data_IF_730713628096
#
_entry.id   IF_730713628096
#
_cell.length_a   1.000
_cell.length_b   1.000
_cell.length_c   1.000
_cell.angle_alpha   90.00
_cell.angle_beta   90.00
_cell.angle_gamma   90.00
#
_symmetry.space_group_name_H-M   'P 1'
#
loop_
_entity.id
_entity.type
_entity.pdbx_description
1 polymer ?
#
# COMPACT_ATOMS: atom_id res chain seq x y z
N UNK A 1 -7.73 -5.17 -35.53
CA UNK A 1 -7.48 -4.61 -33.77
C UNK A 1 -8.19 -5.71 -33.50
N UNK A 2 -7.76 -7.15 -33.18
CA UNK A 2 -8.49 -8.37 -32.52
C UNK A 2 -7.51 -9.27 -32.06
N UNK A 3 -5.97 -9.42 -32.08
CA UNK A 3 -4.76 -9.61 -31.65
C UNK A 3 -4.30 -9.69 -30.38
N UNK A 4 -4.65 -8.25 -29.62
CA UNK A 4 -3.57 -7.52 -28.30
C UNK A 4 -4.87 -8.29 -27.19
N UNK A 5 -6.04 -8.65 -27.57
CA UNK A 5 -6.80 -9.12 -25.77
C UNK A 5 -6.15 -10.30 -25.66
N UNK A 6 -5.74 -11.19 -26.69
CA UNK A 6 -5.38 -12.46 -26.39
C UNK A 6 -3.92 -12.57 -25.73
N UNK A 7 -2.89 -11.50 -25.42
CA UNK A 7 -1.96 -11.58 -24.40
C UNK A 7 -2.19 -10.94 -23.49
N UNK A 8 -2.90 -9.90 -22.72
CA UNK A 8 -3.01 -9.34 -21.67
C UNK A 8 -4.01 -10.76 -21.02
N UNK A 9 -5.04 -11.52 -21.51
CA UNK A 9 -5.18 -12.60 -20.65
C UNK A 9 -4.85 -13.68 -19.95
N UNK A 10 -3.12 -13.61 -20.77
CA UNK A 10 -2.55 -14.90 -20.36
C UNK A 10 -1.35 -14.37 -19.47
N UNK A 11 -1.02 -12.91 -18.98
CA UNK A 11 0.03 -12.73 -18.39
C UNK A 11 -0.96 -12.66 -16.88
N UNK A 12 -2.23 -12.65 -16.56
CA UNK A 12 -2.99 -12.36 -15.05
C UNK A 12 -3.28 -13.79 -14.87
N UNK A 13 -3.54 -14.70 -15.70
CA UNK A 13 -2.86 -16.31 -15.03
C UNK A 13 -1.89 -16.88 -14.94
N UNK A 14 -0.94 -15.70 -14.94
CA UNK A 14 0.63 -16.49 -14.44
C UNK A 14 1.19 -16.01 -13.49
N UNK A 15 0.35 -14.63 -12.57
CA UNK A 15 0.56 -14.34 -11.51
C UNK A 15 -0.27 -15.00 -10.44
N UNK A 16 -1.01 -15.90 -10.65
CA UNK A 16 -2.13 -16.45 -9.22
C UNK A 16 -1.69 -17.64 -8.98
N UNK A 17 -0.48 -18.09 -9.49
CA UNK A 17 -0.11 -19.45 -9.64
C UNK A 17 1.17 -20.33 -8.52
N UNK A 18 1.32 -18.79 -8.14
CA UNK A 18 2.38 -18.88 -7.00
C UNK A 18 2.10 -17.83 -5.52
N UNK A 19 1.36 -18.45 -4.46
CA UNK A 19 1.33 -17.96 -3.49
C UNK A 19 0.27 -17.66 -2.35
N UNK A 20 -0.30 -17.87 -2.86
CA UNK A 20 -1.97 -18.48 -2.08
C UNK A 20 -2.79 -18.75 -1.30
N UNK A 21 -2.08 -20.47 -0.90
CA UNK A 21 -2.67 -21.48 -0.83
C UNK A 21 -2.40 -21.66 0.92
N UNK A 22 -3.43 -21.09 1.71
CA UNK A 22 -3.59 -21.48 2.85
C UNK A 22 -5.04 -20.99 3.15
N UNK A 23 -6.84 -21.33 2.97
CA UNK A 23 -7.74 -20.79 3.76
C UNK A 23 -9.04 -21.94 3.19
N UNK A 24 -8.85 -22.93 3.28
CA UNK A 24 -9.90 -23.82 3.77
C UNK A 24 -10.08 -24.38 5.07
N UNK A 25 -11.03 -23.29 5.78
CA UNK A 25 -11.85 -24.48 7.10
C UNK A 25 -12.43 -22.76 8.36
N UNK A 26 -13.81 -23.09 8.23
CA UNK A 26 -14.48 -22.14 8.94
C UNK A 26 -15.51 -21.66 8.20
N UNK A 27 -16.35 -22.70 8.08
CA UNK A 27 -18.40 -22.05 7.30
C UNK A 27 -18.45 -22.94 8.68
N UNK A 28 -19.16 -22.30 9.27
CA UNK A 28 -20.10 -22.82 10.37
C UNK A 28 -20.59 -21.95 11.26
N UNK A 29 -21.89 -21.48 11.15
CA UNK A 29 -23.01 -21.09 12.20
C UNK A 29 -22.91 -19.79 12.53
N UNK A 30 -23.24 -18.68 12.28
CA UNK A 30 -24.18 -17.65 14.07
C UNK A 30 -25.18 -17.03 12.27
N UNK A 31 -26.47 -17.60 12.27
CA UNK A 31 -27.40 -16.92 11.82
C UNK A 31 -28.54 -16.75 13.71
N UNK A 32 -28.61 -15.30 13.81
CA UNK A 32 -29.53 -15.25 15.23
C UNK A 32 -29.71 -13.51 15.46
N UNK A 33 -30.84 -13.18 15.09
CA UNK A 33 -30.97 -11.60 15.21
C UNK A 33 -30.95 -11.45 16.62
N UNK A 34 -30.19 -10.13 17.01
CA UNK A 34 -29.89 -9.61 18.54
C UNK A 34 -30.41 -8.53 18.39
N UNK A 35 -31.95 -8.40 18.58
CA UNK A 35 -32.26 -6.68 18.64
C UNK A 35 -32.65 -6.72 19.84
N UNK A 36 -31.58 -6.35 20.69
CA UNK A 36 -31.80 -5.79 21.80
C UNK A 36 -30.71 -4.18 22.38
N UNK A 37 -31.23 -3.20 22.59
CA UNK A 37 -30.42 -2.05 23.10
C UNK A 37 -29.87 -2.35 24.71
N UNK A 38 -28.63 -2.49 24.48
CA UNK A 38 -27.86 -2.83 26.39
C UNK A 38 -28.12 -0.82 26.58
N UNK A 39 -28.83 -0.55 27.57
CA UNK A 39 -28.86 0.80 28.34
C UNK A 39 -27.88 0.41 29.30
N UNK A 40 -26.46 1.37 28.66
CA UNK A 40 -25.14 1.08 29.50
C UNK A 40 -25.33 2.15 30.38
N UNK A 41 -25.36 2.09 31.71
CA UNK A 41 -25.70 2.98 32.76
C UNK A 41 -24.14 3.10 33.06
N UNK A 42 -23.53 4.13 32.98
CA UNK A 42 -21.91 4.18 33.90
C UNK A 42 -22.08 4.95 34.94
N UNK A 43 -21.74 4.41 35.99
CA UNK A 43 -21.13 4.82 37.22
C UNK A 43 -19.69 5.57 37.39
N UNK A 44 -19.36 6.72 37.76
CA UNK A 44 -18.25 7.22 37.52
C UNK A 44 -17.21 6.23 38.57
N UNK A 45 -15.96 5.55 38.29
CA UNK A 45 -14.92 5.18 39.02
C UNK A 45 -14.12 6.12 39.65
N UNK A 46 -14.18 6.37 40.67
CA UNK A 46 -13.38 7.52 41.48
C UNK A 46 -11.94 6.99 41.57
N UNK A 47 -11.09 7.78 41.44
CA UNK A 47 -9.34 7.47 41.68
C UNK A 47 -8.81 7.01 42.61
N UNK A 48 -8.31 5.95 42.35
CA UNK A 48 -7.28 5.96 43.74
C UNK A 48 -6.01 6.04 43.14
N UNK A 49 -5.21 7.21 43.63
CA UNK A 49 -3.86 7.23 43.98
C UNK A 49 -2.66 5.87 43.83
N UNK A 50 -2.34 5.96 42.62
CA UNK A 50 -1.13 4.89 42.50
C UNK A 50 0.02 6.07 43.00
N UNK A 51 1.01 5.07 43.92
CA UNK A 51 2.36 5.47 44.43
C UNK A 51 3.53 5.20 43.61
N UNK A 52 4.23 6.21 42.87
CA UNK A 52 5.82 6.41 42.56
C UNK A 52 6.72 5.31 43.17
N UNK A 53 7.53 4.38 42.95
CA UNK A 53 9.18 4.75 42.98
C UNK A 53 9.83 4.60 42.04
N UNK A 54 10.54 5.71 41.78
CA UNK A 54 12.07 6.23 42.12
C UNK A 54 13.02 5.31 41.05
N UNK A 55 14.14 5.99 40.57
CA UNK A 55 15.63 5.43 39.61
C UNK A 55 15.67 4.56 40.50
N UNK A 56 16.20 3.72 39.39
CA UNK A 56 17.86 3.03 40.05
C UNK A 56 19.09 2.95 38.53
N UNK A 57 19.66 3.59 39.68
CA UNK A 57 20.91 4.39 38.96
C UNK A 57 21.72 3.34 37.86
N UNK A 58 22.43 3.47 36.72
CA UNK A 58 23.49 3.01 36.09
C UNK A 58 24.46 2.52 36.70
N UNK A 59 24.94 1.33 36.01
CA UNK A 59 26.44 0.85 36.48
C UNK A 59 26.95 0.14 35.25
N UNK A 60 28.54 0.96 34.73
CA UNK A 60 29.01 0.63 34.11
C UNK A 60 29.74 -0.39 33.22
N UNK A 61 29.87 -0.29 31.88
CA UNK A 61 31.15 -0.64 31.38
C UNK A 61 31.84 -1.70 31.79
N UNK A 62 31.98 -2.67 30.82
CA UNK A 62 33.17 -3.71 31.13
C UNK A 62 33.71 -3.93 29.39
N UNK A 63 35.38 -3.35 29.22
CA UNK A 63 36.24 -3.24 28.48
C UNK A 63 36.90 -4.20 29.08
N UNK A 64 37.68 -5.18 27.53
CA UNK A 64 38.58 -6.33 27.43
C UNK A 64 38.39 -7.26 26.49
N UNK A 65 39.03 -7.88 25.31
CA UNK A 65 40.25 -8.00 25.75
C UNK A 65 40.67 -8.12 23.73
N UNK A 66 41.45 -7.05 23.00
CA UNK A 66 42.40 -8.15 21.64
C UNK A 66 42.91 -8.75 21.92
N UNK A 67 43.29 -10.12 21.13
CA UNK A 67 43.86 -11.40 20.82
C UNK A 67 44.94 -10.75 19.33
N UNK A 68 46.40 -10.61 19.55
CA UNK A 68 47.19 -10.22 18.64
C UNK A 68 47.54 -11.59 17.62
N UNK A 69 47.64 -10.90 16.46
CA UNK A 69 48.13 -11.83 15.32
C UNK A 69 49.07 -13.21 14.88
N UNK A 70 48.53 -13.61 14.20
CA UNK A 70 49.56 -14.92 13.69
C UNK A 70 49.46 -14.26 12.17
N UNK A 71 50.45 -14.48 11.44
CA UNK A 71 51.00 -14.06 10.26
C UNK A 71 50.43 -15.34 8.90
N UNK A 72 49.65 -14.92 8.54
CA UNK A 72 48.98 -16.61 7.57
C UNK A 72 49.89 -16.23 5.91
N UNK A 73 50.94 -16.40 5.34
CA UNK A 73 51.49 -16.31 3.97
C UNK A 73 50.42 -15.72 3.06
N UNK A 74 50.52 -14.51 2.23
CA UNK A 74 49.84 -14.46 0.93
C UNK A 74 49.86 -14.82 0.04
N UNK A 75 48.93 -15.48 -0.34
CA UNK A 75 48.49 -16.10 -1.77
C UNK A 75 48.82 -15.04 -3.04
N UNK A 76 49.79 -15.46 -4.21
CA UNK A 76 49.86 -14.07 -5.14
C UNK A 76 48.78 -13.80 -5.82
N UNK A 77 48.25 -12.31 -6.17
CA UNK A 77 46.89 -11.92 -6.88
C UNK A 77 46.97 -12.35 -7.79
N UNK A 78 46.33 -13.64 -8.51
CA UNK A 78 45.92 -13.61 -9.70
C UNK A 78 45.00 -12.74 -10.40
N UNK A 79 45.87 -11.81 -11.01
CA UNK A 79 44.35 -10.98 -11.39
C UNK A 79 43.87 -11.61 -12.54
N UNK A 80 42.36 -11.62 -12.17
CA UNK A 80 41.44 -12.36 -12.53
C UNK A 80 41.07 -10.81 -13.65
N UNK A 81 40.69 -11.16 -14.86
CA UNK A 81 40.78 -9.71 -15.74
C UNK A 81 39.42 -9.58 -15.51
N UNK A 82 39.03 -8.59 -14.97
CA UNK A 82 37.52 -7.84 -14.73
C UNK A 82 37.26 -7.46 -16.25
N UNK A 83 36.03 -8.75 -16.77
CA UNK A 83 35.62 -8.42 -18.16
C UNK A 83 34.64 -6.84 -17.63
N UNK A 84 35.12 -5.83 -18.89
CA UNK A 84 34.43 -4.96 -18.62
C UNK A 84 32.54 -5.26 -17.90
N UNK A 85 32.61 -4.75 -16.69
CA UNK A 85 30.67 -4.64 -16.13
C UNK A 85 30.35 -3.94 -17.35
N UNK A 86 29.04 -4.47 -17.58
CA UNK A 86 28.41 -4.24 -18.44
C UNK A 86 27.86 -2.70 -18.07
N UNK A 87 27.60 -1.62 -18.20
CA UNK A 87 27.12 -0.34 -17.99
C UNK A 87 25.72 -1.05 -17.96
N UNK A 88 24.87 -1.17 -16.79
CA UNK A 88 23.35 -1.84 -16.58
C UNK A 88 23.02 -0.81 -17.15
N UNK A 89 22.46 0.25 -18.54
CA UNK A 89 21.62 0.98 -18.42
C UNK A 89 19.93 1.03 -17.95
N UNK A 90 19.40 1.86 -17.63
CA UNK A 90 18.77 1.39 -16.72
C UNK A 90 17.20 0.84 -18.09
N UNK A 91 16.61 0.40 -17.73
CA UNK A 91 15.74 0.07 -19.22
C UNK A 91 14.57 0.83 -18.87
N UNK A 92 14.36 2.30 -19.47
CA UNK A 92 13.12 3.30 -19.59
C UNK A 92 11.89 2.87 -19.70
N UNK A 93 10.71 2.64 -18.77
CA UNK A 93 9.62 2.68 -18.35
C UNK A 93 8.73 2.60 -19.72
N UNK A 94 7.93 2.51 -20.59
CA UNK A 94 7.15 2.98 -20.85
C UNK A 94 5.97 3.60 -20.47
N UNK A 95 5.34 4.45 -21.23
CA UNK A 95 3.88 4.81 -20.08
C UNK A 95 3.13 4.14 -19.78
N UNK A 96 2.65 3.20 -20.46
CA UNK A 96 1.87 1.94 -20.66
C UNK A 96 2.54 1.20 -19.10
N UNK A 97 3.34 0.97 -19.03
CA UNK A 97 4.54 -0.12 -18.08
C UNK A 97 4.07 1.20 -16.54
N UNK A 98 4.04 2.75 -16.90
CA UNK A 98 4.20 3.27 -15.66
C UNK A 98 2.93 3.66 -15.27
N UNK A 99 1.68 3.34 -15.95
CA UNK A 99 0.45 3.59 -16.05
C UNK A 99 -0.03 2.46 -15.03
N UNK A 100 0.43 0.87 -15.72
CA UNK A 100 0.13 -0.54 -15.15
C UNK A 100 0.30 -0.16 -13.95
N UNK A 101 1.41 0.44 -13.39
CA UNK A 101 1.86 0.46 -11.77
C UNK A 101 1.04 1.21 -11.31
N UNK A 102 0.18 2.01 -11.89
CA UNK A 102 -0.70 3.04 -10.94
C UNK A 102 -1.72 2.51 -10.78
N UNK A 103 -2.75 1.40 -11.13
CA UNK A 103 -3.35 0.35 -10.88
C UNK A 103 -3.64 0.12 -9.22
N UNK A 104 -3.17 -0.53 -8.46
CA UNK A 104 -3.28 -0.09 -7.18
C UNK A 104 -3.58 1.63 -6.68
N UNK A 105 -3.24 2.18 -6.97
CA UNK A 105 -3.66 3.52 -6.36
C UNK A 105 -5.15 3.99 -7.06
N UNK A 106 -4.86 3.88 -8.47
CA UNK A 106 -6.21 4.46 -9.35
C UNK A 106 -7.46 3.19 -8.37
N UNK A 107 -7.45 2.12 -8.76
CA UNK A 107 -8.19 1.78 -7.93
C UNK A 107 -8.78 1.62 -6.58
N UNK A 108 -7.57 2.02 -5.68
CA UNK A 108 -7.82 2.57 -4.03
C UNK A 108 -8.72 3.59 -4.30
N UNK A 109 -8.92 4.94 -4.85
CA UNK A 109 -9.98 6.05 -4.83
C UNK A 109 -11.04 5.35 -5.50
N UNK A 110 -10.79 4.27 -6.35
CA UNK A 110 -12.25 4.16 -6.77
C UNK A 110 -13.29 3.51 -5.71
N UNK A 111 -12.86 2.08 -5.28
CA UNK A 111 -12.88 1.76 -4.08
C UNK A 111 -13.38 2.42 -2.78
N UNK A 112 -12.79 3.43 -2.59
CA UNK A 112 -12.90 4.62 -1.35
C UNK A 112 -13.87 5.45 -2.08
N UNK A 113 -14.23 5.49 -2.86
CA UNK A 113 -15.53 6.20 -3.01
C UNK A 113 -17.20 5.49 -3.37
N UNK A 114 -16.83 4.20 -3.42
CA UNK A 114 -17.47 3.36 -3.74
C UNK A 114 -18.19 3.23 -2.44
N UNK A 115 -16.85 2.51 -1.35
CA UNK A 115 -17.32 2.03 -0.36
C UNK A 115 -17.96 3.31 0.77
N UNK A 116 -17.57 4.47 0.54
CA UNK A 116 -17.60 5.74 1.60
C UNK A 116 -19.15 6.53 0.94
N UNK A 117 -19.40 6.89 -0.60
CA UNK A 117 -20.12 7.48 -1.40
C UNK A 117 -19.67 8.55 -1.62
N UNK A 118 -18.43 9.26 -1.06
CA UNK A 118 -17.79 10.20 -1.02
C UNK A 118 -17.50 11.03 -2.42
N UNK A 119 -16.42 11.79 -3.05
CA UNK A 119 -15.56 12.26 -3.75
C UNK A 119 -14.82 12.10 -3.30
N UNK A 120 -13.32 12.44 -4.83
CA UNK A 120 -12.20 12.50 -4.37
C UNK A 120 -11.79 13.98 -3.53
N UNK A 121 -11.16 13.59 -2.68
CA UNK A 121 -11.30 14.84 -1.29
C UNK A 121 -9.64 14.94 -0.91
N UNK A 122 -9.10 15.72 -0.78
CA UNK A 122 -7.91 16.20 0.60
C UNK A 122 -7.95 15.92 1.89
N UNK A 123 -9.62 15.98 1.74
CA UNK A 123 -9.94 15.86 3.91
C UNK A 123 -9.25 14.87 4.60
N UNK A 124 -8.92 15.08 5.46
CA UNK A 124 -7.96 14.22 6.13
C UNK A 124 -8.35 13.13 6.37
N UNK A 125 -9.79 12.68 6.55
CA UNK A 125 -10.48 11.34 7.07
C UNK A 125 -10.83 10.73 5.43
N UNK A 126 -11.02 11.53 4.63
CA UNK A 126 -10.85 10.70 2.73
C UNK A 126 -9.14 10.00 2.80
N UNK A 127 -7.93 11.10 3.20
CA UNK A 127 -6.56 10.64 2.86
C UNK A 127 -6.73 9.19 3.60
N UNK A 128 -6.89 8.91 4.70
CA UNK A 128 -6.90 7.66 5.47
C UNK A 128 -7.88 6.73 5.09
N UNK A 129 -9.13 7.03 4.40
CA UNK A 129 -9.78 6.09 3.81
C UNK A 129 -9.32 5.22 2.19
N UNK A 130 -8.44 6.44 1.72
CA UNK A 130 -7.96 5.66 0.26
C UNK A 130 -6.55 5.35 1.23
N UNK A 131 -5.83 5.44 1.70
CA UNK A 131 -4.64 4.85 2.35
C UNK A 131 -4.94 3.62 2.91
N UNK A 132 -5.91 3.67 3.75
CA UNK A 132 -5.98 2.11 3.78
C UNK A 132 -7.26 1.45 2.59
N UNK A 133 -7.49 2.18 1.68
CA UNK A 133 -7.94 1.23 0.96
C UNK A 133 -7.06 0.44 0.02
N UNK A 134 -5.34 1.33 -0.37
CA UNK A 134 -4.43 0.84 -1.07
C UNK A 134 -3.63 -0.09 -0.39
N UNK A 135 -3.31 -0.08 1.27
CA UNK A 135 -2.61 -0.43 1.72
C UNK A 135 -2.90 -2.05 2.46
N UNK A 136 -4.65 -2.50 2.43
CA UNK A 136 -5.80 -3.39 2.75
C UNK A 136 -5.77 -4.49 1.68
N UNK A 137 -6.00 -3.66 0.56
CA UNK A 137 -6.42 -4.37 -0.75
C UNK A 137 -5.31 -4.93 -1.87
N UNK A 138 -4.13 -3.82 -1.94
CA UNK A 138 -3.07 -4.07 -2.77
C UNK A 138 -1.56 -4.18 -1.83
N UNK A 139 -1.45 -4.07 -0.48
CA UNK A 139 -0.29 -4.18 0.34
C UNK A 139 0.59 -5.38 -0.05
N UNK A 140 0.30 -6.39 -0.26
CA UNK A 140 1.04 -8.11 -0.35
C UNK A 140 1.50 -7.80 -1.80
N UNK A 141 1.14 -6.97 -2.75
CA UNK A 141 1.95 -6.28 -3.98
C UNK A 141 3.33 -5.32 -3.52
N UNK A 142 3.36 -5.11 -2.55
CA UNK A 142 4.61 -4.21 -2.49
C UNK A 142 5.56 -4.80 -0.96
N UNK A 143 6.39 -4.41 -0.69
CA UNK A 143 7.62 -4.94 0.67
C UNK A 143 6.52 -4.44 1.73
N UNK A 144 6.01 -5.35 2.40
CA UNK A 144 4.71 -5.35 3.17
C UNK A 144 4.78 -6.31 4.04
N UNK A 145 4.81 -6.51 5.76
CA UNK A 145 4.80 -8.09 6.05
C UNK A 145 3.65 -8.10 6.06
N UNK A 146 2.60 -9.57 6.12
CA UNK A 146 1.56 -9.99 6.36
C UNK A 146 1.80 -11.19 7.46
N UNK A 147 0.78 -10.93 8.17
CA UNK A 147 1.03 -11.88 9.27
C UNK A 147 -0.50 -11.97 10.06
N UNK A 148 -1.35 -13.04 9.95
CA UNK A 148 -2.43 -13.14 10.85
C UNK A 148 -4.07 -12.66 9.89
N UNK A 149 -3.76 -12.04 8.97
CA UNK A 149 -4.53 -11.10 8.37
C UNK A 149 -4.79 -9.89 8.24
N UNK A 150 -3.40 -9.23 8.83
CA UNK A 150 -2.73 -7.94 9.41
C UNK A 150 -1.67 -7.80 8.35
N UNK A 151 -1.90 -6.58 7.80
CA UNK A 151 -0.72 -6.12 7.08
C UNK A 151 -0.29 -4.54 7.62
N UNK A 152 1.33 -4.97 7.77
CA UNK A 152 2.28 -3.49 8.39
C UNK A 152 2.64 -3.26 7.17
N UNK A 153 2.67 -1.84 7.30
CA UNK A 153 3.57 -0.92 5.82
C UNK A 153 4.22 -0.19 6.71
N UNK A 154 5.35 0.09 6.41
CA UNK A 154 6.76 0.88 6.85
C UNK A 154 6.32 2.49 6.79
N UNK A 155 6.50 3.44 7.02
CA UNK A 155 6.11 4.73 7.32
C UNK A 155 6.72 5.38 5.91
N UNK A 156 7.74 5.21 5.20
CA UNK A 156 8.30 5.39 3.84
C UNK A 156 6.92 4.73 2.69
N UNK A 157 6.39 3.42 2.61
CA UNK A 157 5.75 3.42 2.41
C UNK A 157 4.60 3.78 1.99
N UNK A 158 3.49 4.02 3.16
CA UNK A 158 2.85 4.78 3.52
C UNK A 158 3.03 6.17 3.36
N UNK A 159 3.74 7.18 3.42
CA UNK A 159 4.14 8.29 2.24
C UNK A 159 4.06 8.27 0.98
N UNK A 160 4.70 6.73 0.37
CA UNK A 160 4.94 7.07 -0.96
C UNK A 160 3.08 6.47 -1.35
N UNK A 161 2.55 6.02 -0.54
CA UNK A 161 1.37 5.95 -1.30
C UNK A 161 0.27 7.18 -0.91
N UNK A 162 0.55 7.86 0.31
CA UNK A 162 -0.20 9.13 0.08
C UNK A 162 0.25 9.86 -0.95
N UNK A 163 1.33 9.88 -1.57
CA UNK A 163 1.96 11.13 -2.40
C UNK A 163 1.46 10.93 -3.54
N UNK A 164 1.10 9.38 -4.21
CA UNK A 164 0.84 8.75 -5.19
C UNK A 164 -0.66 9.25 -5.43
N UNK A 165 -1.53 8.99 -4.34
CA UNK A 165 -3.05 8.97 -4.29
C UNK A 165 -3.30 10.62 -4.31
N UNK A 166 -2.28 11.40 -3.76
CA UNK A 166 -2.62 12.60 -3.35
C UNK A 166 -1.30 13.52 -3.86
N UNK A 167 -1.61 14.78 -5.23
CA UNK A 167 -0.35 15.65 -5.26
C UNK A 167 0.11 16.82 -4.30
N UNK A 168 -1.48 17.16 -3.78
CA UNK A 168 -1.11 18.46 -2.93
C UNK A 168 -0.40 18.20 -1.34
N UNK A 169 -0.43 17.03 -1.61
CA UNK A 169 0.14 16.39 0.12
C UNK A 169 1.40 16.27 -0.07
N UNK A 170 2.25 16.91 1.04
CA UNK A 170 3.67 17.09 1.36
C UNK A 170 4.05 16.12 2.09
N UNK A 171 3.65 15.67 3.38
CA UNK A 171 3.49 15.06 4.52
C UNK A 171 2.01 14.00 4.78
N UNK A 172 2.25 12.95 5.44
CA UNK A 172 1.32 11.72 6.34
C UNK A 172 0.14 13.22 6.77
N UNK A 173 -0.90 13.17 7.17
CA UNK A 173 -1.77 14.11 7.69
C UNK A 173 -1.79 13.16 9.04
N UNK A 174 -2.41 13.57 9.98
CA UNK A 174 -2.76 13.52 11.44
C UNK A 174 -3.43 12.09 11.52
N UNK A 175 -3.52 10.65 11.62
CA UNK A 175 -4.31 9.52 11.95
C UNK A 175 -5.90 10.46 12.88
N UNK A 176 -6.92 10.40 11.57
CA UNK A 176 -8.14 10.86 12.73
C UNK A 176 -8.45 10.36 13.74
N UNK A 177 -9.09 10.68 15.20
CA UNK A 177 -9.43 9.36 16.44
C UNK A 177 -10.52 8.38 15.88
N UNK A 178 -11.40 8.98 14.68
CA UNK A 178 -12.15 7.52 14.02
C UNK A 178 -11.69 6.39 13.56
N UNK A 179 -10.22 6.62 12.91
CA UNK A 179 -9.53 5.40 12.41
C UNK A 179 -8.64 4.72 13.34
N UNK A 180 -9.79 4.09 14.62
CA UNK A 180 -8.83 3.54 15.39
C UNK A 180 -8.40 1.75 14.83
N UNK A 181 -8.42 1.44 13.45
CA UNK A 181 -8.53 0.23 12.96
C UNK A 181 -7.13 0.42 12.23
N UNK A 182 -6.45 1.45 12.64
CA UNK A 182 -4.42 1.68 11.93
C UNK A 182 -3.98 1.26 13.47
N UNK A 183 -2.80 0.68 13.48
CA UNK A 183 -2.04 0.99 14.65
C UNK A 183 -1.04 1.11 14.13
N UNK A 184 -0.49 2.41 14.72
CA UNK A 184 0.85 2.99 14.00
C UNK A 184 2.20 2.82 15.54
N UNK A 185 2.93 2.32 14.93
CA UNK A 185 4.16 1.52 15.94
C UNK A 185 5.42 1.84 15.62
N UNK A 186 6.52 2.00 15.94
CA UNK A 186 7.80 2.44 15.44
C UNK A 186 7.57 2.83 14.00
N UNK A 187 7.18 3.65 13.61
CA UNK A 187 7.10 4.50 12.18
C UNK A 187 6.38 3.49 11.34
N UNK A 188 5.44 2.44 12.04
CA UNK A 188 5.00 1.46 10.86
C UNK A 188 3.30 1.68 11.23
N UNK A 189 2.33 1.75 9.94
CA UNK A 189 1.47 0.98 10.12
C UNK A 189 0.80 0.29 10.47
N UNK A 190 0.17 -1.08 11.06
CA UNK A 190 -0.41 -1.92 10.85
C UNK A 190 -1.98 -2.08 10.54
N UNK A 191 -2.53 -2.64 9.56
CA UNK A 191 -4.28 -3.11 9.59
C UNK A 191 -5.01 -4.04 8.78
N UNK A 192 -5.70 -4.29 8.90
CA UNK A 192 -6.80 -5.36 8.56
C UNK A 192 -6.19 -5.19 6.95
N UNK A 193 -5.75 -6.66 6.42
CA UNK A 193 -5.94 -7.24 5.13
C UNK A 193 -7.61 -7.00 4.55
N UNK A 194 -7.88 -6.49 2.90
CA UNK A 194 -9.19 -6.88 2.57
C UNK A 194 -8.70 -7.84 1.40
N UNK A 195 -9.61 -8.52 1.58
CA UNK A 195 -9.70 -9.02 -0.26
C UNK A 195 -10.23 -8.15 -1.41
N UNK A 196 -9.72 -8.47 -2.37
CA UNK A 196 -9.47 -7.62 -3.92
C UNK A 196 -11.38 -7.93 -4.07
N UNK A 197 -11.55 -8.90 -4.38
CA UNK A 197 -12.77 -9.51 -4.53
C UNK A 197 -12.69 -9.76 -6.36
N UNK A 198 -14.01 -9.86 -6.91
CA UNK A 198 -13.75 -10.60 -8.27
C UNK A 198 -13.96 -9.19 -8.94
N UNK A 199 -14.41 -8.00 -8.63
CA UNK A 199 -14.45 -6.54 -9.73
C UNK A 199 -12.54 -6.13 -9.76
N UNK A 200 -12.62 -5.58 -10.68
CA UNK A 200 -10.83 -4.90 -11.36
C UNK A 200 -10.94 -3.56 -11.80
N UNK A 201 -10.24 -2.95 -12.05
CA UNK A 201 -10.11 -1.58 -12.38
C UNK A 201 -8.75 -1.83 -14.09
N UNK A 202 -9.65 -1.47 -14.91
CA UNK A 202 -8.63 -1.26 -15.88
C UNK A 202 -8.83 0.65 -16.84
N UNK A 203 -8.01 0.65 -17.60
CA UNK A 203 -6.98 2.06 -17.95
C UNK A 203 -7.85 1.70 -19.45
N UNK A 204 -8.86 2.39 -19.62
CA UNK A 204 -9.34 2.64 -20.93
C UNK A 204 -8.87 3.04 -21.96
N UNK A 205 -8.45 4.45 -21.67
CA UNK A 205 -7.57 5.39 -22.65
C UNK A 205 -6.73 6.60 -21.67
N UNK A 206 -5.56 6.83 -22.25
CA UNK A 206 -4.98 7.82 -21.68
C UNK A 206 -4.76 8.66 -22.70
N UNK A 207 -4.27 10.32 -22.26
CA UNK A 207 -3.72 11.19 -23.33
C UNK A 207 -2.84 12.07 -22.41
N UNK A 208 -1.23 12.21 -22.83
CA UNK A 208 -0.75 12.54 -22.48
C UNK A 208 -0.57 14.47 -22.99
N UNK A 209 0.10 14.78 -22.22
CA UNK A 209 -0.13 16.44 -22.34
C UNK A 209 1.57 17.09 -22.24
N UNK A 210 1.75 18.22 -23.25
CA UNK A 210 3.23 18.66 -22.99
C UNK A 210 4.23 19.11 -21.28
N UNK A 211 3.44 18.91 -20.69
CA UNK A 211 3.69 18.99 -19.24
C UNK A 211 4.05 17.74 -18.35
N UNK A 212 3.77 16.50 -19.46
CA UNK A 212 4.24 15.31 -18.82
C UNK A 212 2.76 15.05 -17.87
N UNK A 213 1.98 15.87 -17.78
CA UNK A 213 0.14 15.22 -16.99
C UNK A 213 -0.33 14.45 -17.92
N UNK A 214 -1.15 13.25 -17.33
CA UNK A 214 -1.80 11.93 -18.20
C UNK A 214 -3.18 12.07 -17.70
N UNK A 215 -3.88 12.58 -18.86
CA UNK A 215 -5.54 11.88 -18.13
C UNK A 215 -6.24 10.95 -18.71
N UNK A 216 -6.70 10.21 -18.25
CA UNK A 216 -7.14 9.18 -17.88
C UNK A 216 -8.38 8.81 -17.58
N UNK A 217 -9.12 7.55 -18.62
CA UNK A 217 -10.40 7.53 -18.58
C UNK A 217 -10.41 6.29 -17.76
N UNK A 218 -10.97 5.78 -16.74
CA UNK A 218 -10.76 4.60 -16.03
C UNK A 218 -12.01 3.83 -15.53
N UNK A 219 -11.85 2.72 -15.54
CA UNK A 219 -13.06 1.88 -16.26
C UNK A 219 -13.18 1.28 -14.75
N UNK A 220 -14.23 0.73 -13.69
CA UNK A 220 -14.20 -0.41 -12.79
C UNK A 220 -14.99 -1.11 -13.23
N UNK A 221 -14.54 -2.41 -13.20
CA UNK A 221 -15.33 -3.45 -14.09
C UNK A 221 -15.76 -4.62 -13.46
N UNK A 222 -17.28 -5.14 -13.22
CA UNK A 222 -17.61 -6.65 -12.37
C UNK A 222 -16.51 -8.10 -12.74
N UNK A 223 -16.48 -9.12 -12.25
CA UNK A 223 -15.72 -10.12 -12.72
C UNK A 223 -16.56 -10.42 -14.41
N UNK A 224 -17.45 -10.37 -14.89
CA UNK A 224 -18.25 -10.55 -16.24
C UNK A 224 -18.21 -9.56 -16.98
N UNK A 225 -16.87 -8.65 -16.91
CA UNK A 225 -16.26 -7.14 -17.85
C UNK A 225 -18.10 -6.42 -18.38
N UNK A 226 -18.64 -6.23 -16.86
CA UNK A 226 -19.69 -5.29 -16.93
C UNK A 226 -19.30 -4.27 -16.40
N UNK A 227 -19.16 -2.63 -17.26
CA UNK A 227 -19.17 -1.51 -16.26
C UNK A 227 -19.88 -1.16 -15.77
N UNK A 228 -19.22 -1.04 -14.02
CA UNK A 228 -19.53 -0.66 -13.20
C UNK A 228 -20.02 0.67 -12.57
N UNK A 229 -18.16 1.59 -12.58
CA UNK A 229 -18.62 2.86 -12.86
C UNK A 229 -17.56 3.69 -13.94
N UNK A 230 -17.44 4.47 -14.37
CA UNK A 230 -16.13 5.40 -14.77
C UNK A 230 -15.54 6.80 -14.45
N UNK A 231 -14.39 6.66 -14.50
CA UNK A 231 -14.20 7.53 -13.44
C UNK A 231 -12.60 8.63 -14.52
N UNK A 232 -13.21 9.73 -14.58
CA UNK A 232 -11.65 10.77 -15.70
C UNK A 232 -11.14 11.12 -14.32
N UNK A 233 -9.67 10.91 -14.22
CA UNK A 233 -8.76 11.07 -13.77
C UNK A 233 -7.34 11.08 -14.00
N UNK A 234 -7.27 12.85 -13.50
CA UNK A 234 -5.92 13.80 -14.18
C UNK A 234 -4.90 13.49 -12.86
N UNK A 235 -3.59 13.19 -13.91
CA UNK A 235 -1.94 12.64 -13.13
C UNK A 235 -1.45 13.44 -13.81
N UNK A 236 -0.29 13.28 -12.54
CA UNK A 236 0.63 15.03 -12.72
C UNK A 236 2.27 13.83 -12.08
N UNK A 237 3.19 13.63 -13.05
CA UNK A 237 4.81 13.10 -12.60
C UNK A 237 4.92 13.79 -11.52
N UNK A 238 5.87 12.26 -10.29
CA UNK A 238 5.85 12.76 -9.39
C UNK A 238 7.51 11.92 -9.19
N UNK A 239 8.42 12.35 -8.66
CA UNK A 239 9.76 11.58 -7.97
C UNK A 239 9.34 10.59 -6.96
N UNK A 240 8.89 9.87 -7.12
CA UNK A 240 8.30 8.66 -6.45
C UNK A 240 9.03 7.59 -6.80
N UNK A 241 9.37 6.49 -5.92
CA UNK A 241 9.98 5.31 -6.69
C UNK A 241 9.26 3.96 -6.54
N UNK A 242 8.11 4.21 -6.13
CA UNK A 242 7.30 3.46 -6.85
C UNK A 242 6.16 3.28 -7.24
N UNK A 243 5.84 5.02 -7.51
CA UNK A 243 4.63 5.46 -8.46
C UNK A 243 5.56 6.61 -9.41
N UNK A 244 4.71 6.44 -11.13
CA UNK A 244 5.64 7.51 -11.33
C UNK A 244 4.89 8.61 -11.25
N UNK A 245 3.24 8.71 -10.68
CA UNK A 245 2.60 9.77 -11.06
C UNK A 245 2.15 9.81 -9.34
N UNK A 246 1.10 11.13 -9.35
CA UNK A 246 0.60 11.28 -8.44
C UNK A 246 -0.96 12.33 -9.29
N UNK A 247 -2.09 11.21 -8.25
CA UNK A 247 -3.40 12.00 -8.41
C UNK A 247 -3.83 13.25 -8.38
N UNK A 248 -4.23 14.46 -9.30
CA UNK A 248 -4.56 15.77 -9.09
C UNK A 248 -6.07 15.44 -9.03
N UNK A 249 -6.68 14.76 -9.71
CA UNK A 249 -8.04 14.68 -9.43
C UNK A 249 -8.74 13.51 -9.99
N UNK A 250 -9.72 12.94 -9.41
CA UNK A 250 -10.61 11.84 -10.17
C UNK A 250 -12.29 12.00 -9.92
N UNK A 251 -12.99 11.90 -11.05
CA UNK A 251 -14.46 11.99 -10.79
C UNK A 251 -15.03 11.29 -11.62
N UNK A 252 -16.07 10.50 -10.69
CA UNK A 252 -16.92 9.69 -11.21
C UNK A 252 -17.74 10.27 -12.44
N UNK A 253 -17.67 9.47 -13.33
CA UNK A 253 -18.28 10.11 -14.84
C UNK A 253 -20.18 9.27 -14.41
N UNK A 254 -21.11 10.22 -14.70
CA UNK A 254 -22.47 9.53 -14.70
C UNK A 254 -23.19 8.44 -15.77
#
# INVERSE_FOLDING_TARGET
MKKILSFLLALVFLFTASGCKILELYEEEASEAFTGTPEVSFEPIESEDLPEPTPTEETAETEEVLPTETPIATPSPTFIQMEPQATITPVEQTSEEKLSAMIPVLDSIIRTNERTGKTYSSENTYVWEALFSVASYWGCEFETDFEGGMITVSGELMESFCFALFHNLSELPVIPEAFGLILRQDDSYTMKSSELGSNYTEIESFTENDDGSVMLTVYHCSAEDEILSVYEMKLVPQPNDHFAYSIVSANKTA
#
